data_IF_082507550918
#
_entry.id   IF_082507550918
#
_cell.length_a   1.000
_cell.length_b   1.000
_cell.length_c   1.000
_cell.angle_alpha   90.00
_cell.angle_beta   90.00
_cell.angle_gamma   90.00
#
_symmetry.space_group_name_H-M   'P 1'
#
loop_
_entity.id
_entity.type
_entity.pdbx_description
1 polymer ?
#
# COMPACT_ATOMS: atom_id res chain seq x y z
N UNK A 1 13.63 -29.78 -20.23
CA UNK A 1 12.85 -28.69 -20.43
C UNK A 1 11.17 -28.51 -20.16
N UNK A 2 10.80 -28.09 -18.58
CA UNK A 2 9.92 -28.28 -18.34
C UNK A 2 8.21 -27.63 -19.07
N UNK A 3 7.60 -28.12 -19.63
CA UNK A 3 6.52 -27.58 -20.58
C UNK A 3 5.58 -26.66 -19.14
N UNK A 4 5.86 -25.35 -19.19
CA UNK A 4 5.05 -24.46 -17.90
C UNK A 4 3.84 -24.81 -18.77
N UNK A 5 2.56 -24.85 -17.79
CA UNK A 5 1.41 -24.71 -18.24
C UNK A 5 1.03 -23.46 -19.23
N UNK A 6 0.72 -22.90 -20.47
CA UNK A 6 0.68 -22.04 -20.80
C UNK A 6 -0.86 -21.06 -20.11
N UNK A 7 -0.74 -20.28 -19.80
CA UNK A 7 -2.05 -19.15 -18.55
C UNK A 7 -2.99 -19.44 -19.29
N UNK A 8 -4.29 -19.94 -19.47
CA UNK A 8 -5.46 -19.23 -19.85
C UNK A 8 -6.12 -18.60 -19.44
N UNK A 9 -5.66 -17.19 -19.59
CA UNK A 9 -5.97 -15.76 -18.81
C UNK A 9 -7.66 -15.45 -18.89
N UNK A 10 -8.50 -15.65 -18.94
CA UNK A 10 -9.50 -15.10 -19.16
C UNK A 10 -9.71 -13.70 -17.52
N UNK A 11 -8.98 -12.63 -18.31
CA UNK A 11 -9.03 -11.24 -17.35
C UNK A 11 -10.30 -10.99 -17.90
N UNK A 12 -11.20 -10.74 -16.46
CA UNK A 12 -12.51 -10.09 -16.29
C UNK A 12 -11.70 -8.78 -15.85
N UNK A 13 -12.30 -7.74 -17.23
CA UNK A 13 -11.67 -6.35 -17.21
C UNK A 13 -13.38 -5.43 -16.70
N UNK A 14 -12.90 -4.73 -15.79
CA UNK A 14 -13.75 -3.81 -14.69
C UNK A 14 -14.41 -2.81 -16.46
N UNK A 15 -15.20 -2.48 -16.96
CA UNK A 15 -16.10 -2.08 -17.93
C UNK A 15 -16.23 -0.58 -17.70
N UNK A 16 -16.43 -0.16 -16.84
CA UNK A 16 -16.58 1.60 -16.34
C UNK A 16 -16.23 1.87 -14.73
N UNK A 17 -15.75 3.04 -14.30
CA UNK A 17 -15.86 3.57 -13.15
C UNK A 17 -16.36 3.81 -11.99
N UNK A 18 -16.26 2.75 -11.09
CA UNK A 18 -17.62 2.45 -9.87
C UNK A 18 -17.88 3.90 -9.38
N UNK A 19 -19.21 3.67 -9.24
CA UNK A 19 -19.48 4.88 -8.40
C UNK A 19 -19.38 5.11 -7.22
N UNK A 20 -18.96 6.40 -7.14
CA UNK A 20 -18.65 7.02 -5.85
C UNK A 20 -18.95 5.80 -4.60
N UNK A 21 -20.31 5.77 -4.22
CA UNK A 21 -20.86 4.89 -3.14
C UNK A 21 -20.75 3.54 -3.15
N UNK A 22 -20.31 2.87 -4.08
CA UNK A 22 -19.77 1.87 -4.35
C UNK A 22 -18.81 1.05 -3.35
N UNK A 23 -17.87 1.90 -2.89
CA UNK A 23 -16.52 1.99 -2.10
C UNK A 23 -16.70 2.61 -0.70
N UNK A 24 -18.01 1.88 -0.08
CA UNK A 24 -18.28 2.46 1.21
C UNK A 24 -17.29 1.74 2.86
N UNK A 25 -17.81 1.83 4.06
CA UNK A 25 -17.59 1.03 5.19
C UNK A 25 -18.23 -0.42 5.06
N UNK A 26 -19.80 -0.39 4.57
CA UNK A 26 -20.12 -0.93 4.78
C UNK A 26 -20.36 -1.86 3.67
N UNK A 27 -20.03 -1.52 2.44
CA UNK A 27 -19.67 -2.24 1.48
C UNK A 27 -18.81 -3.40 1.12
N UNK A 28 -17.44 -2.83 2.04
CA UNK A 28 -15.98 -3.43 1.95
C UNK A 28 -15.72 -4.10 3.35
N UNK A 29 -17.09 -4.06 4.33
CA UNK A 29 -17.10 -4.98 5.74
C UNK A 29 -17.95 -6.06 5.07
N UNK A 30 -18.91 -5.86 4.43
CA UNK A 30 -19.36 -7.05 3.54
C UNK A 30 -18.58 -7.79 3.40
N UNK A 31 -18.01 -7.30 2.11
CA UNK A 31 -17.20 -8.00 1.28
C UNK A 31 -16.02 -8.83 1.88
N UNK A 32 -15.65 -8.41 2.93
CA UNK A 32 -14.54 -8.78 3.44
C UNK A 32 -14.87 -10.54 4.77
N UNK A 33 -16.01 -9.78 5.00
CA UNK A 33 -17.08 -10.49 5.75
C UNK A 33 -17.33 -12.17 4.95
N UNK A 34 -17.84 -12.09 3.85
CA UNK A 34 -18.15 -13.19 2.64
C UNK A 34 -16.90 -13.75 2.37
N UNK A 35 -15.92 -12.73 1.96
CA UNK A 35 -14.35 -13.16 1.74
C UNK A 35 -13.67 -14.33 2.87
N UNK A 36 -13.72 -13.34 3.93
CA UNK A 36 -13.05 -14.28 4.71
C UNK A 36 -14.05 -15.90 5.27
N UNK A 37 -15.18 -15.75 5.92
CA UNK A 37 -16.05 -16.85 5.75
C UNK A 37 -15.99 -18.10 4.47
N UNK A 38 -15.50 -17.77 3.16
CA UNK A 38 -15.43 -18.81 2.23
C UNK A 38 -14.16 -19.54 2.04
N UNK A 39 -13.42 -18.66 2.98
CA UNK A 39 -12.07 -18.99 2.74
C UNK A 39 -11.67 -19.73 4.34
N UNK A 40 -12.39 -19.45 5.39
CA UNK A 40 -12.15 -19.43 7.05
C UNK A 40 -11.58 -21.30 7.30
N UNK A 41 -12.13 -22.22 6.39
CA UNK A 41 -12.45 -23.38 6.94
C UNK A 41 -10.71 -24.09 5.92
N UNK A 42 -10.52 -23.23 4.91
CA UNK A 42 -9.14 -23.54 4.07
C UNK A 42 -8.11 -24.15 5.02
N UNK A 43 -7.61 -25.03 5.44
CA UNK A 43 -6.16 -24.93 5.96
C UNK A 43 -5.22 -25.06 5.58
N UNK A 44 -5.08 -25.70 4.25
CA UNK A 44 -4.15 -25.21 3.01
C UNK A 44 -4.97 -25.72 1.47
N UNK A 45 -4.14 -24.64 0.50
CA UNK A 45 -4.63 -24.83 -1.16
C UNK A 45 -3.36 -24.95 -1.60
N UNK A 46 -3.48 -26.00 -2.72
CA UNK A 46 -2.31 -25.67 -3.84
C UNK A 46 -3.02 -24.50 -4.61
N UNK A 47 -2.26 -23.37 -5.21
CA UNK A 47 -2.94 -22.12 -5.82
C UNK A 47 -1.51 -21.95 -7.06
N UNK A 48 -2.21 -21.34 -7.99
CA UNK A 48 -1.23 -21.13 -9.18
C UNK A 48 0.14 -20.17 -9.02
N UNK A 49 1.20 -20.34 -9.25
CA UNK A 49 2.09 -19.16 -8.41
C UNK A 49 1.69 -17.26 -9.13
N UNK A 50 1.38 -18.10 -9.94
CA UNK A 50 1.11 -15.98 -10.90
C UNK A 50 -0.27 -15.88 -9.77
N UNK A 51 -1.14 -16.24 -9.93
CA UNK A 51 -2.65 -16.12 -9.00
C UNK A 51 -1.90 -15.74 -7.54
N UNK A 52 -1.05 -16.16 -6.75
CA UNK A 52 -0.58 -15.72 -5.55
C UNK A 52 0.47 -14.36 -5.56
N UNK A 53 1.30 -14.21 -6.40
CA UNK A 53 2.38 -13.31 -6.00
C UNK A 53 1.35 -11.57 -6.84
N UNK A 54 0.52 -12.18 -8.30
CA UNK A 54 -0.18 -11.35 -9.04
C UNK A 54 -1.76 -11.53 -9.01
N UNK A 55 -2.30 -11.28 -7.50
CA UNK A 55 -3.93 -11.44 -7.89
C UNK A 55 -4.42 -10.25 -8.02
N UNK A 56 -4.05 -9.52 -8.61
CA UNK A 56 -5.04 -8.50 -9.27
C UNK A 56 -4.64 -8.50 -10.59
N UNK A 57 -3.13 -9.23 -11.52
CA UNK A 57 -3.27 -9.47 -12.93
C UNK A 57 -4.15 -9.85 -13.90
N UNK A 58 -5.35 -11.03 -12.87
CA UNK A 58 -6.54 -11.44 -13.70
C UNK A 58 -7.47 -10.37 -13.52
N UNK A 59 -7.49 -8.97 -12.88
CA UNK A 59 -8.87 -8.20 -13.42
C UNK A 59 -8.30 -6.86 -13.98
N UNK A 60 -9.11 -7.12 -15.27
CA UNK A 60 -7.84 -5.37 -15.87
C UNK A 60 -8.95 -4.48 -15.48
N UNK A 61 -8.46 -3.49 -15.47
CA UNK A 61 -8.45 -1.73 -15.19
C UNK A 61 -9.37 -1.89 -13.83
N UNK A 62 -8.55 -2.61 -12.97
CA UNK A 62 -9.16 -3.11 -11.32
C UNK A 62 -9.00 -1.27 -10.61
N UNK A 63 -8.55 -0.18 -11.72
CA UNK A 63 -8.06 1.38 -10.31
C UNK A 63 -9.77 1.58 -10.92
N UNK A 64 -10.38 1.23 -11.88
CA UNK A 64 -11.74 1.87 -11.90
C UNK A 64 -12.28 1.47 -10.96
N UNK A 65 -12.26 0.57 -10.02
CA UNK A 65 -13.05 -0.02 -9.11
C UNK A 65 -12.94 1.45 -7.85
N UNK A 66 -12.15 2.43 -7.92
CA UNK A 66 -11.83 3.46 -6.74
C UNK A 66 -12.98 4.84 -7.63
N UNK A 67 -13.67 4.47 -8.84
CA UNK A 67 -13.98 5.50 -9.52
C UNK A 67 -13.27 6.71 -10.51
N UNK A 68 -14.07 7.42 -10.92
CA UNK A 68 -13.18 9.09 -11.74
C UNK A 68 -11.90 9.89 -10.47
N UNK A 69 -11.96 9.52 -9.44
CA UNK A 69 -11.33 10.16 -8.79
C UNK A 69 -10.19 9.49 -8.92
N UNK A 70 -10.11 8.16 -8.74
CA UNK A 70 -8.92 7.62 -8.79
C UNK A 70 -8.51 7.15 -7.00
N UNK A 71 -7.21 6.43 -6.97
CA UNK A 71 -6.48 6.25 -5.82
C UNK A 71 -5.18 6.83 -5.18
N UNK A 72 -5.34 7.00 -4.20
CA UNK A 72 -3.57 6.77 -3.63
C UNK A 72 -2.96 5.40 -3.24
N UNK A 73 -1.87 5.37 -2.55
CA UNK A 73 -1.40 4.15 -2.17
C UNK A 73 -0.15 4.88 -0.98
N UNK A 74 -0.69 4.38 0.31
CA UNK A 74 0.85 3.81 1.28
C UNK A 74 1.58 2.91 1.62
N UNK A 75 2.83 2.79 1.48
CA UNK A 75 3.43 1.67 2.14
C UNK A 75 4.14 2.26 3.05
N UNK A 76 4.30 1.53 3.93
CA UNK A 76 5.05 1.25 5.59
C UNK A 76 5.56 0.24 5.92
N UNK A 77 6.95 0.53 6.58
CA UNK A 77 7.37 -0.81 7.37
C UNK A 77 7.32 -0.22 9.08
N UNK A 78 7.22 -1.14 9.82
CA UNK A 78 7.74 -0.79 10.79
C UNK A 78 8.49 -2.11 11.33
N UNK A 79 9.51 -1.75 12.43
CA UNK A 79 10.53 -2.51 13.21
C UNK A 79 9.24 -3.75 13.63
N UNK A 80 10.23 -4.77 13.88
CA UNK A 80 9.78 -6.15 14.06
C UNK A 80 8.70 -5.96 15.69
N UNK A 81 9.35 -5.51 16.75
CA UNK A 81 9.23 -4.88 18.07
C UNK A 81 7.62 -4.13 18.04
N UNK A 82 7.50 -3.68 17.25
CA UNK A 82 6.40 -2.37 16.98
C UNK A 82 5.27 -2.97 15.85
N UNK A 83 5.64 -3.52 15.34
CA UNK A 83 4.64 -4.00 14.19
C UNK A 83 3.13 -4.31 14.61
N UNK A 84 3.36 -4.74 15.67
CA UNK A 84 1.86 -5.59 16.20
C UNK A 84 0.91 -4.68 16.73
N UNK A 85 1.54 -3.67 17.91
CA UNK A 85 1.09 -2.18 18.25
C UNK A 85 0.83 -1.21 17.14
N UNK A 86 1.53 -1.10 16.51
CA UNK A 86 1.43 0.05 15.09
C UNK A 86 0.45 -0.24 14.38
N UNK A 87 0.19 -1.66 13.71
CA UNK A 87 -0.34 -2.35 12.64
C UNK A 87 -1.95 -2.32 13.54
N UNK A 88 -2.02 -2.05 14.99
CA UNK A 88 -3.19 -2.73 15.33
C UNK A 88 -3.84 -1.23 15.45
N UNK A 89 -2.93 0.02 16.03
CA UNK A 89 -3.52 1.66 15.55
C UNK A 89 -3.54 1.69 14.65
N UNK A 90 -3.00 1.45 13.51
CA UNK A 90 -3.41 1.71 12.17
C UNK A 90 -4.24 1.56 11.73
N UNK A 91 -4.71 0.36 11.52
CA UNK A 91 -5.95 -0.48 11.29
C UNK A 91 -7.40 -0.02 12.11
N UNK A 92 -7.42 0.28 13.10
CA UNK A 92 -8.46 1.03 13.91
C UNK A 92 -8.01 2.42 13.56
N UNK A 93 -7.14 3.34 13.50
CA UNK A 93 -7.26 4.70 12.75
C UNK A 93 -8.18 4.55 11.24
N UNK A 94 -7.84 3.64 10.62
CA UNK A 94 -8.64 3.46 9.11
C UNK A 94 -10.01 2.94 9.53
N UNK A 95 -10.21 2.13 10.24
CA UNK A 95 -11.68 1.60 10.29
C UNK A 95 -12.52 2.79 10.81
N UNK A 96 -11.82 3.75 11.43
CA UNK A 96 -12.60 4.79 12.65
C UNK A 96 -12.85 5.86 11.65
N UNK A 97 -12.07 6.30 11.11
CA UNK A 97 -12.16 7.66 10.11
C UNK A 97 -11.67 7.94 8.63
N UNK A 98 -11.41 6.42 7.97
CA UNK A 98 -11.22 5.90 6.86
C UNK A 98 -12.68 5.80 5.89
N UNK A 99 -12.74 6.02 4.49
CA UNK A 99 -13.73 5.35 4.02
C UNK A 99 -13.70 4.19 3.50
N UNK A 100 -12.73 3.21 4.07
CA UNK A 100 -11.97 1.62 3.79
C UNK A 100 -11.57 1.68 2.55
N UNK A 101 -10.37 0.75 3.20
CA UNK A 101 -9.49 0.42 2.40
C UNK A 101 -9.68 -0.70 1.61
N UNK A 102 -9.63 -0.92 0.11
CA UNK A 102 -10.25 -1.69 -0.95
C UNK A 102 -8.76 -2.94 -0.54
N UNK A 103 -7.91 -2.82 -0.78
CA UNK A 103 -6.61 -3.56 -1.25
C UNK A 103 -5.80 -3.26 0.16
N UNK A 104 -5.16 -4.54 1.20
CA UNK A 104 -4.39 -4.32 1.80
C UNK A 104 -3.34 -5.35 1.92
N UNK A 105 -2.10 -5.28 1.82
CA UNK A 105 -1.19 -6.28 1.54
C UNK A 105 -0.09 -6.43 2.65
N UNK A 106 -0.17 -7.49 3.30
CA UNK A 106 1.16 -7.54 4.60
C UNK A 106 2.30 -8.27 4.00
N UNK A 107 3.22 -7.85 4.63
CA UNK A 107 4.41 -8.89 4.04
C UNK A 107 5.78 -8.92 5.01
N UNK A 108 6.56 -9.53 5.13
CA UNK A 108 8.02 -9.84 6.03
C UNK A 108 8.92 -9.47 5.19
N UNK A 109 9.59 -8.05 5.89
CA UNK A 109 10.83 -7.80 5.33
C UNK A 109 12.16 -8.09 6.06
N UNK A 110 13.51 -8.55 5.93
CA UNK A 110 14.77 -8.56 6.09
C UNK A 110 15.26 -7.27 6.20
N UNK A 111 16.33 -7.46 6.80
CA UNK A 111 17.58 -5.80 6.56
C UNK A 111 17.36 -5.49 5.29
N UNK A 112 17.00 -4.36 5.57
CA UNK A 112 17.73 -3.06 3.93
C UNK A 112 18.79 -2.93 4.23
N UNK A 113 19.44 -2.52 2.67
CA UNK A 113 20.35 -1.76 2.38
C UNK A 113 20.38 -1.14 1.43
N UNK A 114 21.34 -0.09 1.66
CA UNK A 114 21.26 1.37 0.44
C UNK A 114 20.66 2.76 0.91
N UNK A 115 21.46 3.67 -0.40
CA UNK A 115 20.86 4.79 0.09
C UNK A 115 19.53 4.73 0.04
N UNK A 116 18.33 5.87 0.37
CA UNK A 116 16.99 5.64 0.79
C UNK A 116 16.33 4.73 0.41
N UNK A 117 16.95 3.88 1.03
CA UNK A 117 16.39 2.29 1.00
C UNK A 117 15.30 1.88 1.98
N UNK A 118 13.94 1.89 1.33
CA UNK A 118 12.93 1.19 2.33
C UNK A 118 12.51 0.24 3.00
N UNK A 119 12.97 -0.98 2.65
CA UNK A 119 12.74 -1.93 3.54
C UNK A 119 13.93 -1.80 4.84
N UNK A 120 13.47 -2.28 5.61
CA UNK A 120 13.80 -2.80 7.48
C UNK A 120 13.60 -4.21 7.96
N UNK A 121 14.35 -4.07 8.85
CA UNK A 121 13.87 -5.37 9.63
C UNK A 121 11.84 -5.37 9.96
N UNK A 122 11.30 -5.71 9.62
CA UNK A 122 9.90 -5.76 9.93
C UNK A 122 8.84 -6.23 9.04
N UNK A 123 7.81 -5.97 9.50
CA UNK A 123 6.25 -5.92 8.73
C UNK A 123 6.55 -5.33 8.08
N UNK A 124 6.01 -4.95 7.01
CA UNK A 124 5.64 -4.22 5.94
C UNK A 124 4.13 -4.28 5.26
N UNK A 125 2.97 -3.04 5.35
CA UNK A 125 1.79 -3.04 5.23
C UNK A 125 1.71 -2.03 4.18
N UNK A 126 0.99 -2.38 3.16
CA UNK A 126 0.36 -1.90 1.88
C UNK A 126 -0.92 -1.81 2.03
N UNK A 127 -1.58 -0.15 1.36
CA UNK A 127 -2.93 0.42 1.49
C UNK A 127 -3.46 1.13 0.50
N UNK A 128 -4.39 0.49 0.00
CA UNK A 128 -4.83 1.64 -1.31
C UNK A 128 -6.29 2.07 -0.73
N UNK A 129 -5.93 3.70 -0.90
CA UNK A 129 -7.27 4.61 -0.43
C UNK A 129 -8.13 5.41 -1.80
N UNK A 130 -9.26 5.62 -1.56
CA UNK A 130 -9.99 6.37 -2.30
C UNK A 130 -9.39 7.75 -2.66
N UNK A 131 -8.59 8.12 -3.63
CA UNK A 131 -8.48 9.93 -3.65
C UNK A 131 -10.02 10.45 -3.22
N UNK A 132 -9.74 11.39 -1.79
CA UNK A 132 -10.38 12.00 -1.08
C UNK A 132 -9.49 12.92 -0.14
N UNK A 133 -10.44 14.20 0.12
CA UNK A 133 -9.87 15.06 1.42
C UNK A 133 -9.65 14.36 2.92
N UNK A 134 -10.64 13.66 2.72
CA UNK A 134 -10.71 12.74 4.18
C UNK A 134 -9.56 11.66 4.16
N UNK A 135 -9.19 10.99 3.01
CA UNK A 135 -8.51 10.11 3.11
C UNK A 135 -7.09 10.58 3.34
N UNK A 136 -6.71 11.75 2.27
CA UNK A 136 -5.54 12.26 2.92
C UNK A 136 -5.34 12.67 4.42
N UNK A 137 -6.30 13.21 4.83
CA UNK A 137 -5.96 13.39 6.37
C UNK A 137 -5.74 12.50 7.46
N UNK A 138 -6.41 11.64 6.81
CA UNK A 138 -6.31 9.85 7.28
C UNK A 138 -4.99 9.53 7.12
N UNK A 139 -4.41 9.41 5.84
CA UNK A 139 -3.36 9.35 5.41
C UNK A 139 -2.53 10.05 6.09
N UNK A 140 -2.20 11.70 6.49
CA UNK A 140 -0.94 11.74 7.31
C UNK A 140 -1.26 11.68 9.16
N UNK A 141 -2.29 11.30 9.40
CA UNK A 141 -2.01 10.77 10.93
C UNK A 141 -1.38 9.63 10.88
N UNK A 142 -1.40 8.87 9.79
CA UNK A 142 -0.83 7.55 9.60
C UNK A 142 0.43 7.71 9.33
N UNK A 143 1.03 8.68 8.97
CA UNK A 143 2.24 8.76 8.97
C UNK A 143 3.10 9.26 10.29
N UNK A 144 2.34 10.04 11.16
CA UNK A 144 2.48 10.65 12.81
C UNK A 144 2.89 9.35 13.73
N UNK A 145 1.75 8.14 13.08
CA UNK A 145 2.09 6.94 13.59
C UNK A 145 3.00 6.00 13.49
N UNK A 146 3.41 6.21 12.27
CA UNK A 146 4.37 4.95 11.69
C UNK A 146 5.93 6.11 12.17
N UNK A 147 5.94 7.05 11.97
CA UNK A 147 7.33 8.15 12.73
C UNK A 147 7.60 7.12 14.02
N UNK A 148 6.16 7.93 14.82
CA UNK A 148 6.68 7.90 15.66
C UNK A 148 7.21 6.24 16.73
N UNK A 149 6.89 4.95 16.04
CA UNK A 149 7.25 4.00 15.61
C UNK A 149 8.17 3.87 14.90
N UNK A 150 9.49 4.23 14.59
CA UNK A 150 10.78 4.14 13.87
C UNK A 150 10.49 3.20 12.59
N UNK A 151 9.35 3.52 12.04
CA UNK A 151 8.92 2.90 10.87
C UNK A 151 9.29 3.86 9.67
N UNK A 152 9.19 3.44 7.97
CA UNK A 152 9.93 4.41 7.16
C UNK A 152 8.65 3.93 6.20
N UNK A 153 8.59 5.05 5.56
CA UNK A 153 7.12 5.26 4.31
C UNK A 153 7.98 4.38 2.81
N UNK A 154 7.74 3.84 1.56
CA UNK A 154 7.81 3.47 0.33
C UNK A 154 7.82 4.71 -0.59
N UNK A 155 8.73 5.52 -0.97
CA UNK A 155 8.93 6.48 -1.64
C UNK A 155 7.93 6.46 -2.93
N UNK A 156 8.29 5.23 -3.33
CA UNK A 156 7.50 4.82 -5.06
C UNK A 156 5.71 4.32 -4.35
N UNK A 157 5.61 4.58 -3.64
CA UNK A 157 3.93 4.83 -3.15
C UNK A 157 3.34 5.98 -2.45
N UNK A 158 4.36 6.81 -2.36
CA UNK A 158 4.25 8.08 -1.45
C UNK A 158 3.30 9.44 -2.40
N UNK A 159 2.08 9.57 -1.71
CA UNK A 159 1.98 11.18 -2.87
C UNK A 159 1.37 12.04 -1.40
N UNK A 160 2.00 11.63 0.01
CA UNK A 160 1.65 12.96 0.84
C UNK A 160 2.67 13.16 1.98
N UNK A 161 3.98 12.67 1.73
CA UNK A 161 5.01 12.94 2.40
C UNK A 161 5.59 13.88 2.08
N UNK A 162 5.86 14.83 3.67
CA UNK A 162 6.24 16.01 3.37
C UNK A 162 8.19 16.04 3.79
N UNK A 163 8.94 16.94 3.22
CA UNK A 163 10.24 17.26 3.50
C UNK A 163 10.66 16.89 5.24
N UNK A 164 9.83 17.09 6.23
CA UNK A 164 9.91 17.27 7.52
C UNK A 164 10.26 15.41 7.55
N UNK A 165 9.06 14.47 7.06
CA UNK A 165 8.99 13.14 7.14
C UNK A 165 9.85 12.29 6.82
N UNK A 166 10.30 12.92 5.74
CA UNK A 166 11.47 12.55 4.49
C UNK A 166 12.49 12.31 5.23
N UNK A 167 12.99 13.30 5.58
CA UNK A 167 14.36 13.94 6.56
C UNK A 167 14.65 13.03 7.74
N UNK A 168 13.56 12.67 8.10
CA UNK A 168 13.17 12.00 9.56
C UNK A 168 13.61 10.52 8.98
N UNK A 169 12.78 9.93 7.75
CA UNK A 169 12.86 8.33 7.51
C UNK A 169 14.19 8.11 6.86
N UNK A 170 14.84 8.92 6.15
CA UNK A 170 15.90 8.94 4.91
C UNK A 170 17.24 9.78 5.02
N UNK A 171 18.52 9.31 5.28
CA UNK A 171 19.46 10.03 5.08
C UNK A 171 20.09 10.27 3.61
N UNK A 172 19.55 11.37 3.25
CA UNK A 172 19.62 11.94 2.17
C UNK A 172 21.38 12.12 1.46
N UNK A 173 21.90 12.50 2.69
CA UNK A 173 23.40 13.12 2.13
C UNK A 173 24.01 12.47 1.25
N UNK A 174 24.41 11.60 1.44
CA UNK A 174 24.66 10.28 0.43
C UNK A 174 24.23 10.36 -1.20
N UNK A 175 23.28 10.28 -1.31
CA UNK A 175 22.42 10.31 -2.66
C UNK A 175 22.48 11.54 -3.05
N UNK A 176 22.43 12.77 -2.14
CA UNK A 176 22.53 14.04 -2.65
C UNK A 176 24.29 14.38 -3.58
N UNK A 177 25.05 13.91 -3.33
CA UNK A 177 26.48 13.81 -3.81
C UNK A 177 26.43 13.49 -5.52
N UNK A 178 25.32 12.38 -5.69
CA UNK A 178 25.40 12.20 -6.90
C UNK A 178 23.77 12.12 -8.26
N UNK A 179 23.16 13.11 -7.16
CA UNK A 179 22.00 14.06 -7.68
C UNK A 179 21.88 14.69 -8.94
N UNK A 180 21.67 14.80 -10.05
CA UNK A 180 21.67 16.09 -11.13
C UNK A 180 20.39 17.01 -10.66
N UNK A 181 20.97 18.34 -10.34
CA UNK A 181 19.68 19.21 -9.94
C UNK A 181 18.76 19.67 -10.96
N UNK A 182 19.36 19.13 -12.12
CA UNK A 182 18.12 19.71 -13.19
C UNK A 182 17.11 18.29 -13.44
N UNK A 183 17.39 17.52 -12.82
CA UNK A 183 16.09 16.19 -12.61
C UNK A 183 15.31 16.61 -11.56
N UNK A 184 14.21 16.87 -12.18
CA UNK A 184 12.99 17.37 -10.76
C UNK A 184 11.66 16.34 -11.39
N UNK A 185 11.02 15.91 -10.35
CA UNK A 185 9.67 15.13 -10.05
C UNK A 185 8.96 15.92 -9.45
N UNK A 186 7.40 15.68 -9.42
CA UNK A 186 6.39 17.03 -8.31
C UNK A 186 6.86 15.90 -6.76
N UNK A 187 7.23 14.99 -6.56
CA UNK A 187 7.76 13.96 -5.65
C UNK A 187 8.85 14.99 -5.00
N UNK A 188 9.84 14.86 -5.74
CA UNK A 188 11.52 15.51 -5.34
C UNK A 188 11.43 17.14 -5.00
N UNK A 189 10.32 17.88 -5.21
CA UNK A 189 10.10 19.00 -5.31
C UNK A 189 9.50 19.17 -4.06
N UNK A 190 8.54 17.86 -3.59
CA UNK A 190 7.38 18.27 -2.19
C UNK A 190 8.58 17.76 -1.09
N UNK A 191 9.12 16.84 -1.25
CA UNK A 191 9.87 16.54 -0.31
C UNK A 191 11.41 16.74 0.33
N UNK A 192 11.80 18.24 -0.71
CA UNK A 192 13.01 18.90 -0.89
C UNK A 192 14.19 17.75 -1.07
N UNK A 193 13.94 17.05 -2.03
CA UNK A 193 15.28 15.92 -2.39
C UNK A 193 16.07 16.68 -3.81
#
# INVERSE_FOLDING_TARGET
>A
PANYPKRKNKKITFPFDAPSFLLNNFTVSAFNKLYFNLNKNKQSSYVDWDTYFYPLDSIGDWNRMYGKNGFFQLQCVLPREFSEQGYTKILSTIQNKSSGTFLAVLKDFGAGNGHLSFPKEGLTLALDFKASQKNIEVGKELTHIVNNLGGSFYLAKDAIMNSAQFNNDFNKEEFLKYRNSAIKSEQSIRIEL
#
